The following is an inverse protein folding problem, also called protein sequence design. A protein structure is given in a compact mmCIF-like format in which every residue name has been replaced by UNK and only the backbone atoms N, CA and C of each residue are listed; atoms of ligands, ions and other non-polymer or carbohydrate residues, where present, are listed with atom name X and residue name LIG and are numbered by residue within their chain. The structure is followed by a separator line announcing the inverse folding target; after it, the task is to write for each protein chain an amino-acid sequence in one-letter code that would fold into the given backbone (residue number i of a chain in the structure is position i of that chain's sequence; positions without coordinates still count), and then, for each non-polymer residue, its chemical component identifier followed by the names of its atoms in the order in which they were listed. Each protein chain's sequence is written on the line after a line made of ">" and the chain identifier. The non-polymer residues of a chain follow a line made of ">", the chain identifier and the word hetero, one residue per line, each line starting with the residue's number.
data_IF_742023728543
#
_entry.id   IF_742023728543
#
_cell.length_a   1.000
_cell.length_b   1.000
_cell.length_c   1.000
_cell.angle_alpha   90.00
_cell.angle_beta   90.00
_cell.angle_gamma   90.00
#
_symmetry.space_group_name_H-M   'P 1'
#
loop_
_entity.id
_entity.type
_entity.pdbx_description
1 polymer ?
#
# COMPACT_ATOMS: atom_id res chain seq x y z
N UNK A 1 37.78 -27.79 -46.42
CA UNK A 1 38.97 -27.32 -46.27
C UNK A 1 39.70 -26.59 -45.07
N UNK A 2 40.57 -27.08 -43.91
CA UNK A 2 41.24 -26.26 -43.04
C UNK A 2 41.41 -27.03 -41.96
N UNK A 3 42.73 -28.50 -42.48
CA UNK A 3 43.49 -28.32 -41.39
C UNK A 3 43.64 -28.75 -39.89
N UNK A 4 44.01 -29.91 -39.43
CA UNK A 4 44.09 -30.41 -38.50
C UNK A 4 45.23 -29.79 -37.76
N UNK A 5 46.11 -29.37 -36.82
CA UNK A 5 47.75 -28.81 -36.12
C UNK A 5 47.68 -30.04 -35.19
N UNK A 6 48.26 -31.16 -35.72
CA UNK A 6 49.19 -32.07 -34.31
C UNK A 6 50.11 -31.01 -33.77
N UNK A 7 50.00 -30.73 -32.01
CA UNK A 7 50.97 -30.52 -31.47
C UNK A 7 51.68 -31.67 -30.84
N UNK A 8 52.72 -31.59 -29.54
CA UNK A 8 53.90 -32.63 -29.25
C UNK A 8 53.65 -33.19 -28.07
N UNK A 9 53.57 -34.49 -27.82
CA UNK A 9 53.32 -35.47 -26.99
C UNK A 9 54.18 -35.06 -25.70
N UNK A 10 54.03 -35.66 -24.82
CA UNK A 10 54.37 -35.41 -23.10
C UNK A 10 55.76 -36.04 -23.15
N UNK A 11 56.84 -36.00 -22.18
CA UNK A 11 58.06 -36.55 -21.58
C UNK A 11 57.86 -37.82 -21.01
N UNK A 12 58.35 -39.03 -20.67
CA UNK A 12 58.15 -40.14 -20.08
C UNK A 12 58.84 -39.69 -18.75
N UNK A 13 58.55 -39.76 -17.90
CA UNK A 13 59.15 -39.60 -16.60
C UNK A 13 59.20 -40.85 -16.24
N UNK A 14 60.20 -41.14 -15.51
CA UNK A 14 60.77 -42.01 -14.35
C UNK A 14 60.11 -42.92 -13.80
N UNK A 15 60.66 -44.61 -13.85
CA UNK A 15 60.48 -45.78 -13.16
C UNK A 15 60.66 -45.21 -11.81
N UNK A 16 60.01 -44.17 -10.72
CA UNK A 16 60.83 -44.06 -9.40
C UNK A 16 59.23 -43.51 -8.63
N UNK A 17 58.33 -42.89 -9.09
CA UNK A 17 56.73 -42.74 -9.11
C UNK A 17 55.99 -44.22 -8.82
N UNK A 18 56.11 -45.11 -9.45
CA UNK A 18 55.33 -46.16 -8.98
C UNK A 18 55.62 -46.88 -7.86
N UNK A 19 57.09 -47.23 -7.28
CA UNK A 19 56.67 -47.75 -6.00
C UNK A 19 56.72 -46.74 -4.75
N UNK A 20 56.18 -45.73 -4.81
CA UNK A 20 55.39 -44.91 -3.83
C UNK A 20 53.79 -44.84 -4.07
N UNK A 21 53.72 -45.16 -5.25
CA UNK A 21 52.31 -45.40 -5.29
C UNK A 21 51.69 -46.77 -5.15
N UNK A 22 52.96 -47.89 -4.92
CA UNK A 22 52.29 -49.09 -4.71
C UNK A 22 52.19 -48.72 -2.78
N UNK A 23 53.41 -48.59 -1.98
CA UNK A 23 52.90 -48.23 -0.82
C UNK A 23 51.66 -47.24 -0.18
N UNK A 24 51.16 -46.35 -0.73
CA UNK A 24 50.19 -45.61 -0.32
C UNK A 24 48.63 -46.77 -0.64
N UNK A 25 48.74 -47.20 -1.60
CA UNK A 25 47.66 -48.40 -2.33
C UNK A 25 47.88 -49.47 -0.81
N UNK A 26 48.97 -49.63 -0.35
CA UNK A 26 48.76 -50.75 0.53
C UNK A 26 48.70 -50.34 2.19
N UNK A 27 49.17 -48.90 2.22
CA UNK A 27 48.26 -48.15 3.73
C UNK A 27 47.25 -48.18 3.71
N UNK A 28 46.41 -47.62 2.60
CA UNK A 28 44.95 -47.30 2.34
C UNK A 28 44.58 -48.60 2.48
N UNK A 29 44.79 -49.64 2.22
CA UNK A 29 44.11 -51.26 2.48
C UNK A 29 44.34 -51.70 3.18
N UNK A 30 45.84 -51.73 4.55
CA UNK A 30 45.77 -51.58 5.66
C UNK A 30 44.87 -51.40 6.64
N UNK A 31 45.10 -49.91 6.16
CA UNK A 31 43.79 -49.04 7.17
C UNK A 31 42.14 -49.07 7.17
N UNK A 32 41.74 -50.10 5.72
CA UNK A 32 40.83 -50.28 5.64
C UNK A 32 40.17 -51.60 6.29
N UNK A 33 40.97 -52.51 6.09
CA UNK A 33 41.05 -54.10 6.88
C UNK A 33 41.22 -53.67 8.31
N UNK A 34 41.41 -53.01 8.91
CA UNK A 34 41.43 -52.58 10.37
C UNK A 34 40.75 -52.05 10.68
N UNK A 35 40.10 -50.85 9.99
CA UNK A 35 38.25 -50.88 10.25
C UNK A 35 37.61 -51.76 10.37
N UNK A 36 37.64 -52.52 9.35
CA UNK A 36 36.51 -53.79 9.14
C UNK A 36 36.70 -54.68 10.06
N UNK A 37 37.96 -54.84 10.78
CA UNK A 37 38.12 -55.93 11.57
C UNK A 37 37.37 -55.23 12.92
N UNK A 38 37.60 -53.59 13.15
CA UNK A 38 36.68 -53.07 14.36
C UNK A 38 35.28 -52.92 14.16
N UNK A 39 35.35 -52.81 12.86
CA UNK A 39 33.47 -53.00 12.99
C UNK A 39 33.33 -54.71 13.46
N UNK A 40 33.66 -55.34 12.80
CA UNK A 40 33.24 -56.88 13.09
C UNK A 40 33.30 -57.36 14.95
N UNK A 41 34.03 -56.67 15.66
CA UNK A 41 34.44 -56.70 16.68
C UNK A 41 33.38 -55.71 17.77
N UNK A 42 32.93 -54.65 16.80
CA UNK A 42 31.99 -54.10 17.46
C UNK A 42 30.33 -54.85 17.61
N UNK A 43 30.14 -55.40 16.11
CA UNK A 43 29.10 -56.14 16.01
C UNK A 43 29.21 -57.08 16.64
N UNK A 44 30.08 -58.21 16.92
CA UNK A 44 29.87 -59.34 17.88
C UNK A 44 29.70 -58.93 19.28
N UNK A 45 30.26 -57.60 19.91
CA UNK A 45 29.80 -56.85 21.43
C UNK A 45 28.63 -56.83 21.03
N UNK A 46 27.89 -56.42 19.89
CA UNK A 46 26.61 -56.13 19.57
C UNK A 46 25.61 -57.19 20.15
N UNK A 47 26.15 -58.04 19.00
CA UNK A 47 25.45 -59.70 19.08
C UNK A 47 25.63 -60.30 20.26
N UNK A 48 26.93 -60.10 21.22
CA UNK A 48 26.49 -60.60 22.44
C UNK A 48 25.86 -60.26 23.78
N UNK A 49 25.80 -58.93 23.44
CA UNK A 49 24.72 -58.13 24.51
C UNK A 49 23.20 -58.26 24.00
N UNK A 50 23.36 -58.25 22.66
CA UNK A 50 21.60 -58.65 22.66
C UNK A 50 21.50 -60.62 22.86
N UNK A 51 22.67 -61.33 22.73
CA UNK A 51 22.56 -62.72 23.51
C UNK A 51 22.02 -62.90 25.00
N UNK A 52 22.70 -61.68 25.68
CA UNK A 52 22.54 -61.96 27.19
C UNK A 52 21.38 -61.06 27.31
N UNK A 53 20.90 -60.53 26.21
CA UNK A 53 18.98 -59.52 26.85
C UNK A 53 18.35 -60.60 26.50
N UNK A 54 18.38 -62.01 25.98
CA UNK A 54 17.60 -62.90 26.04
C UNK A 54 16.84 -63.97 26.98
N UNK A 55 16.17 -63.05 28.30
CA UNK A 55 15.93 -63.25 28.76
C UNK A 55 14.23 -63.12 28.41
N UNK A 56 13.54 -63.78 28.36
CA UNK A 56 12.87 -63.88 27.41
C UNK A 56 11.29 -62.73 27.89
N UNK A 57 11.29 -62.24 28.79
CA UNK A 57 10.11 -61.71 29.73
C UNK A 57 9.65 -60.00 29.31
N UNK A 58 11.34 -59.25 29.94
CA UNK A 58 11.02 -57.66 29.51
C UNK A 58 11.05 -57.24 27.71
N UNK A 59 11.43 -57.94 27.09
CA UNK A 59 11.39 -58.03 25.49
C UNK A 59 9.66 -57.71 24.99
N UNK A 60 9.37 -58.56 25.51
CA UNK A 60 8.11 -58.64 25.28
C UNK A 60 7.10 -57.40 25.63
N UNK A 61 7.08 -57.02 26.18
CA UNK A 61 6.71 -55.99 26.67
C UNK A 61 6.89 -54.84 25.58
N UNK A 62 8.43 -54.45 25.61
CA UNK A 62 8.99 -53.61 24.84
C UNK A 62 8.30 -53.96 23.41
N UNK A 63 8.59 -54.85 22.71
CA UNK A 63 7.95 -54.84 21.70
C UNK A 63 6.24 -54.42 21.38
N UNK A 64 5.48 -54.72 22.22
CA UNK A 64 4.38 -54.18 22.48
C UNK A 64 3.96 -52.77 22.56
N UNK A 65 5.11 -52.22 23.54
CA UNK A 65 4.76 -50.91 23.36
C UNK A 65 4.95 -49.78 21.87
N UNK A 66 6.23 -50.74 21.12
CA UNK A 66 7.06 -49.85 20.12
C UNK A 66 5.92 -50.48 19.41
N UNK A 67 5.13 -52.03 18.90
CA UNK A 67 4.13 -52.05 18.11
C UNK A 67 2.66 -50.91 18.35
N UNK A 68 2.30 -50.47 19.71
CA UNK A 68 1.53 -49.20 20.17
C UNK A 68 2.25 -48.49 19.66
N UNK A 69 2.89 -47.69 19.65
CA UNK A 69 3.88 -46.33 19.53
C UNK A 69 3.86 -46.39 17.56
N UNK A 70 4.33 -47.19 17.06
CA UNK A 70 4.37 -47.53 15.71
C UNK A 70 2.98 -47.33 15.06
N UNK A 71 1.77 -47.73 15.46
CA UNK A 71 0.13 -47.66 15.26
C UNK A 71 0.06 -46.30 15.34
N UNK A 72 0.19 -45.75 16.55
CA UNK A 72 -0.16 -44.32 16.67
C UNK A 72 0.47 -43.53 16.20
N UNK A 73 1.77 -43.72 15.38
CA UNK A 73 2.22 -42.68 14.59
C UNK A 73 2.13 -42.76 13.35
N UNK A 74 2.06 -44.13 12.93
CA UNK A 74 1.27 -44.53 11.67
C UNK A 74 -0.31 -43.65 11.24
N UNK A 75 -1.16 -43.51 12.17
CA UNK A 75 -2.29 -43.26 12.54
C UNK A 75 -2.18 -41.09 12.24
N UNK A 76 -1.20 -40.80 13.00
CA UNK A 76 -1.07 -39.67 13.24
C UNK A 76 -0.40 -39.16 11.98
N UNK A 77 0.42 -39.79 11.06
CA UNK A 77 0.81 -39.64 9.89
C UNK A 77 -0.31 -39.35 8.87
N UNK A 78 -1.14 -40.42 9.20
CA UNK A 78 -2.66 -40.70 8.22
C UNK A 78 -3.47 -39.42 7.90
N UNK A 79 -3.28 -39.21 9.56
CA UNK A 79 -3.87 -37.67 9.87
C UNK A 79 -3.75 -36.26 9.07
N UNK A 80 -2.29 -36.44 9.32
CA UNK A 80 -1.40 -35.45 8.82
C UNK A 80 -1.31 -35.56 7.26
N UNK A 81 -1.44 -36.42 7.10
CA UNK A 81 -1.49 -36.58 5.40
C UNK A 81 -2.50 -35.87 4.58
N UNK A 82 -3.83 -36.42 5.22
CA UNK A 82 -5.39 -35.55 5.01
C UNK A 82 -4.89 -34.31 5.33
N UNK A 83 -5.00 -33.96 6.21
CA UNK A 83 -4.88 -31.93 6.47
C UNK A 83 -4.15 -31.86 5.40
N UNK A 84 -2.18 -32.05 4.94
CA UNK A 84 -1.64 -31.20 3.90
C UNK A 84 -2.69 -31.93 2.69
N UNK A 85 -3.20 -32.52 2.42
CA UNK A 85 -3.99 -32.90 1.29
C UNK A 85 -4.89 -31.72 1.09
N UNK A 86 -5.79 -31.65 1.87
CA UNK A 86 -7.20 -31.01 2.18
C UNK A 86 -6.39 -29.15 1.90
N UNK A 87 -4.93 -29.27 2.26
CA UNK A 87 -4.34 -27.85 2.46
C UNK A 87 -4.13 -27.51 1.06
N UNK A 88 -3.45 -28.78 -0.09
CA UNK A 88 -3.30 -28.41 -1.68
C UNK A 88 -4.05 -28.26 -2.02
N UNK A 89 -5.72 -28.66 -1.58
CA UNK A 89 -7.01 -28.57 -2.51
C UNK A 89 -7.70 -27.33 -2.70
N UNK A 90 -7.13 -26.75 -0.81
CA UNK A 90 -7.91 -25.45 -0.84
C UNK A 90 -6.61 -24.22 -1.28
N UNK A 91 -5.57 -24.32 -1.38
CA UNK A 91 -4.93 -23.43 -2.30
C UNK A 91 -5.10 -23.64 -3.71
N UNK A 92 -5.00 -24.67 -4.37
CA UNK A 92 -5.56 -24.90 -5.58
C UNK A 92 -6.53 -23.89 -5.96
N UNK A 93 -7.64 -24.42 -5.07
CA UNK A 93 -9.33 -24.01 -5.59
C UNK A 93 -9.24 -21.94 -5.46
N UNK A 94 -8.19 -21.53 -4.32
CA UNK A 94 -8.54 -20.25 -3.83
C UNK A 94 -7.32 -19.92 -5.47
N UNK A 95 -6.27 -20.52 -5.45
CA UNK A 95 -5.47 -19.64 -6.45
C UNK A 95 -5.90 -19.77 -7.80
N UNK A 96 -6.73 -21.00 -7.96
CA UNK A 96 -7.39 -21.09 -9.15
C UNK A 96 -8.40 -19.93 -9.24
N UNK A 97 -9.09 -19.41 -8.46
CA UNK A 97 -10.33 -18.54 -8.65
C UNK A 97 -9.68 -17.19 -8.55
N UNK A 98 -8.93 -16.83 -7.90
CA UNK A 98 -8.17 -15.56 -8.02
C UNK A 98 -7.46 -15.02 -9.25
N UNK A 99 -6.22 -16.59 -10.07
CA UNK A 99 -6.33 -15.84 -11.39
C UNK A 99 -7.46 -15.74 -12.49
N UNK A 100 -8.54 -16.71 -11.94
CA UNK A 100 -9.75 -16.29 -12.59
C UNK A 100 -10.36 -14.89 -12.92
N UNK A 101 -10.55 -14.47 -11.54
CA UNK A 101 -10.79 -12.92 -11.52
C UNK A 101 -9.63 -11.94 -11.90
N UNK A 102 -8.30 -12.39 -11.89
CA UNK A 102 -7.72 -11.42 -12.12
C UNK A 102 -7.55 -11.05 -13.89
N UNK A 103 -7.44 -12.57 -14.48
CA UNK A 103 -7.50 -12.73 -15.94
C UNK A 103 -8.75 -11.96 -16.27
N UNK A 104 -9.69 -12.36 -15.89
CA UNK A 104 -10.88 -11.48 -16.13
C UNK A 104 -11.36 -9.85 -15.75
N UNK A 105 -10.69 -9.21 -14.99
CA UNK A 105 -10.36 -8.08 -15.08
C UNK A 105 -9.50 -7.42 -15.94
N UNK A 106 -8.41 -8.04 -16.03
CA UNK A 106 -7.40 -7.48 -17.03
C UNK A 106 -8.34 -7.54 -18.34
N UNK A 107 -9.18 -8.51 -18.88
CA UNK A 107 -9.48 -8.20 -20.15
C UNK A 107 -10.65 -7.26 -20.00
N UNK A 108 -11.52 -7.18 -19.09
CA UNK A 108 -12.49 -6.07 -19.09
C UNK A 108 -11.72 -4.84 -18.95
N UNK A 109 -10.27 -4.74 -18.41
CA UNK A 109 -9.69 -3.06 -18.81
C UNK A 109 -9.33 -3.05 -20.20
N UNK A 110 -8.74 -4.17 -21.39
CA UNK A 110 -8.52 -4.18 -22.21
C UNK A 110 -9.53 -3.98 -22.96
N UNK A 111 -10.64 -3.96 -22.87
CA UNK A 111 -12.16 -3.87 -23.84
C UNK A 111 -12.18 -2.64 -23.56
N UNK A 112 -12.56 -2.75 -22.02
CA UNK A 112 -12.70 -0.53 -22.03
C UNK A 112 -11.80 -0.11 -23.16
N UNK A 113 -10.55 -0.29 -22.84
CA UNK A 113 -9.35 0.54 -23.58
C UNK A 113 -9.95 0.53 -25.28
N UNK A 114 -9.71 -0.41 -25.64
CA UNK A 114 -10.03 -0.77 -27.23
C UNK A 114 -11.47 -0.20 -27.63
N UNK A 115 -12.78 -0.51 -26.66
CA UNK A 115 -13.65 0.60 -27.08
C UNK A 115 -13.63 1.79 -27.02
N UNK A 116 -12.72 2.72 -26.50
CA UNK A 116 -12.57 3.82 -25.98
C UNK A 116 -12.08 4.60 -26.73
N UNK A 117 -10.88 3.21 -27.54
CA UNK A 117 -10.37 4.21 -28.79
C UNK A 117 -11.30 3.94 -30.22
N UNK A 118 -11.66 2.53 -30.06
CA UNK A 118 -12.43 2.88 -31.51
C UNK A 118 -13.46 3.55 -31.52
N UNK A 119 -13.97 4.03 -30.47
CA UNK A 119 -15.36 5.16 -30.21
C UNK A 119 -14.65 6.86 -30.26
N UNK A 120 -13.66 6.90 -29.83
CA UNK A 120 -12.75 8.41 -30.47
C UNK A 120 -12.38 7.95 -31.78
N UNK A 121 -12.01 6.90 -32.26
CA UNK A 121 -12.09 7.32 -33.81
C UNK A 121 -13.39 6.80 -34.58
N UNK A 122 -14.44 6.36 -34.37
CA UNK A 122 -16.00 6.76 -35.45
C UNK A 122 -16.33 8.01 -34.69
N UNK A 123 -16.16 8.65 -33.54
CA UNK A 123 -15.64 10.20 -33.29
C UNK A 123 -15.75 10.58 -34.47
N UNK A 124 -13.98 10.62 -34.56
CA UNK A 124 -13.54 11.36 -35.30
C UNK A 124 -13.62 11.66 -36.51
N UNK A 125 -14.14 10.10 -37.22
CA UNK A 125 -14.82 9.91 -39.06
C UNK A 125 -16.57 10.61 -38.66
N UNK A 126 -17.10 10.59 -37.95
CA UNK A 126 -18.66 10.87 -38.05
C UNK A 126 -19.63 11.97 -37.74
N UNK A 127 -18.06 12.77 -36.79
CA UNK A 127 -18.85 13.80 -35.54
C UNK A 127 -18.21 14.71 -37.17
N UNK A 128 -18.66 15.75 -37.58
CA UNK A 128 -18.83 17.18 -38.07
C UNK A 128 -18.11 18.08 -37.18
N UNK A 129 -17.12 18.91 -37.78
CA UNK A 129 -16.00 19.68 -37.27
C UNK A 129 -17.04 20.64 -36.39
N UNK A 130 -17.84 21.66 -37.02
CA UNK A 130 -18.80 22.20 -36.40
C UNK A 130 -19.77 22.12 -35.20
N UNK A 131 -19.95 20.50 -34.95
CA UNK A 131 -20.47 20.15 -33.75
C UNK A 131 -19.58 19.39 -32.91
N UNK A 132 -18.22 19.39 -33.11
CA UNK A 132 -17.00 19.64 -32.01
C UNK A 132 -16.73 20.91 -32.17
N UNK A 133 -17.24 22.16 -32.39
CA UNK A 133 -16.76 23.38 -32.08
C UNK A 133 -18.08 23.81 -31.23
N UNK A 134 -19.09 23.66 -31.12
CA UNK A 134 -20.01 23.38 -30.66
C UNK A 134 -20.46 23.35 -29.38
N UNK A 135 -19.68 21.56 -29.03
CA UNK A 135 -20.00 21.25 -27.69
C UNK A 135 -18.51 21.57 -26.81
N UNK A 136 -17.43 22.37 -27.51
CA UNK A 136 -16.51 22.74 -26.84
C UNK A 136 -17.13 24.13 -26.27
N UNK A 137 -17.74 25.04 -27.17
CA UNK A 137 -18.36 26.13 -26.31
C UNK A 137 -19.54 26.03 -25.40
N UNK A 138 -20.49 24.54 -25.76
CA UNK A 138 -21.18 24.38 -24.72
C UNK A 138 -20.50 23.94 -23.31
N UNK A 139 -19.45 23.27 -23.40
CA UNK A 139 -18.58 23.32 -22.17
C UNK A 139 -17.67 24.11 -21.13
N UNK A 140 -17.69 25.25 -22.49
CA UNK A 140 -17.02 26.11 -22.09
C UNK A 140 -18.08 27.03 -20.85
N UNK A 141 -19.22 27.09 -21.71
CA UNK A 141 -20.29 27.62 -21.07
C UNK A 141 -20.81 27.12 -20.07
N UNK A 142 -20.80 25.80 -20.07
CA UNK A 142 -21.35 24.87 -18.92
C UNK A 142 -19.62 25.00 -17.73
N UNK A 143 -18.79 25.03 -17.82
CA UNK A 143 -17.38 25.61 -16.77
C UNK A 143 -17.64 27.00 -16.71
N UNK A 144 -18.30 28.00 -17.31
CA UNK A 144 -18.52 29.34 -16.56
C UNK A 144 -20.07 29.21 -15.95
N UNK A 145 -20.74 28.65 -16.38
CA UNK A 145 -22.44 28.24 -15.60
C UNK A 145 -21.75 27.72 -14.29
N UNK A 146 -20.77 26.29 -13.85
CA UNK A 146 -20.91 25.71 -12.70
C UNK A 146 -19.75 26.80 -11.62
N UNK A 147 -18.99 27.71 -12.78
CA UNK A 147 -18.10 28.56 -12.35
C UNK A 147 -19.49 29.84 -11.78
N UNK A 148 -20.33 30.34 -12.20
CA UNK A 148 -21.13 31.28 -12.04
C UNK A 148 -21.84 30.30 -11.25
N UNK A 149 -22.32 29.10 -10.62
CA UNK A 149 -22.86 28.93 -9.82
C UNK A 149 -22.25 28.61 -8.33
N UNK A 150 -21.39 28.62 -8.53
CA UNK A 150 -20.79 28.41 -7.77
C UNK A 150 -20.19 29.95 -6.49
N UNK A 151 -20.04 30.87 -7.85
CA UNK A 151 -19.75 32.13 -7.08
C UNK A 151 -21.05 33.06 -7.21
N UNK A 152 -21.88 32.99 -8.19
CA UNK A 152 -23.31 33.86 -8.40
C UNK A 152 -24.32 33.41 -7.07
N UNK A 153 -24.94 34.31 -7.03
CA UNK A 153 -24.98 36.21 -6.91
C UNK A 153 -25.29 36.39 -9.03
N UNK A 154 -26.61 36.55 -8.79
CA UNK A 154 -27.35 37.59 -9.40
C UNK A 154 -27.07 38.99 -9.63
N UNK A 155 -25.79 39.95 -9.74
CA UNK A 155 -26.43 40.97 -10.59
C UNK A 155 -26.43 42.61 -9.90
N UNK A 156 -26.35 41.97 -8.59
CA UNK A 156 -26.49 43.67 -7.64
C UNK A 156 -25.23 43.86 -6.25
N UNK A 157 -24.09 43.03 -6.65
CA UNK A 157 -23.09 43.40 -5.86
C UNK A 157 -23.40 41.90 -4.38
N UNK A 158 -23.01 40.90 -4.65
CA UNK A 158 -23.12 39.98 -3.16
C UNK A 158 -22.74 38.54 -3.29
N UNK A 159 -21.50 38.22 -4.50
CA UNK A 159 -21.17 37.24 -4.50
C UNK A 159 -20.55 35.66 -3.73
N UNK A 160 -21.09 34.44 -3.49
CA UNK A 160 -21.18 33.56 -3.42
C UNK A 160 -22.24 32.80 -2.04
N UNK A 161 -23.57 32.77 -3.09
CA UNK A 161 -24.73 32.13 -1.82
C UNK A 161 -24.80 30.57 -1.31
N UNK A 162 -23.88 29.96 -1.86
CA UNK A 162 -23.86 28.54 -1.29
C UNK A 162 -22.72 28.37 -0.16
N UNK A 163 -21.57 28.75 -0.75
CA UNK A 163 -20.74 28.56 0.62
C UNK A 163 -20.58 29.47 2.07
N UNK A 164 -21.95 31.16 1.18
CA UNK A 164 -22.15 32.08 2.73
C UNK A 164 -23.06 31.13 3.43
N UNK A 165 -24.24 30.49 2.48
CA UNK A 165 -25.36 29.95 3.34
C UNK A 165 -25.04 28.61 4.00
N UNK A 166 -23.92 27.95 3.92
CA UNK A 166 -23.70 26.48 4.45
C UNK A 166 -22.74 27.21 5.62
N UNK A 167 -22.03 28.34 5.66
CA UNK A 167 -21.08 29.41 6.48
C UNK A 167 -21.98 29.64 7.20
N UNK A 168 -23.35 30.30 6.67
CA UNK A 168 -24.05 31.03 8.02
C UNK A 168 -24.95 29.97 8.39
N UNK A 169 -24.75 28.42 8.84
CA UNK A 169 -25.58 27.34 9.45
C UNK A 169 -23.85 27.00 10.44
N UNK A 170 -22.76 27.70 10.28
CA UNK A 170 -21.65 27.19 11.18
C UNK A 170 -22.22 27.46 12.91
N UNK A 171 -22.02 27.17 13.89
CA UNK A 171 -22.20 27.41 15.03
C UNK A 171 -21.27 27.79 16.15
N UNK A 172 -20.84 28.68 16.41
CA UNK A 172 -19.69 28.86 17.58
C UNK A 172 -19.51 27.89 18.71
N UNK A 173 -20.43 26.89 19.26
CA UNK A 173 -20.17 26.32 19.81
C UNK A 173 -19.87 25.07 19.46
N UNK A 174 -19.18 24.97 17.75
CA UNK A 174 -18.30 24.31 17.11
C UNK A 174 -17.55 24.78 16.23
N UNK A 175 -16.25 25.18 17.06
CA UNK A 175 -15.44 25.94 16.19
C UNK A 175 -14.53 24.82 14.88
N UNK A 176 -14.47 23.45 15.14
CA UNK A 176 -14.15 22.72 14.06
C UNK A 176 -14.68 22.50 13.38
N UNK A 177 -15.83 22.74 13.12
CA UNK A 177 -16.61 22.48 11.85
C UNK A 177 -16.16 23.31 10.90
N UNK A 178 -15.72 22.54 9.34
CA UNK A 178 -14.87 22.95 8.07
C UNK A 178 -15.49 24.17 7.52
N UNK A 179 -15.19 25.50 7.48
CA UNK A 179 -15.12 26.22 6.60
C UNK A 179 -15.54 26.31 4.67
N UNK A 180 -16.69 26.43 4.50
CA UNK A 180 -16.83 26.09 2.67
C UNK A 180 -15.84 27.49 2.43
N UNK A 181 -15.11 26.88 1.29
CA UNK A 181 -14.31 27.85 0.36
C UNK A 181 -14.97 28.80 -0.44
N UNK A 182 -14.19 30.08 -0.24
CA UNK A 182 -15.04 30.89 -1.61
C UNK A 182 -13.91 31.31 -2.24
N UNK A 183 -14.36 31.29 -3.58
CA UNK A 183 -13.70 31.33 -4.92
C UNK A 183 -13.29 33.14 -4.63
N UNK A 184 -12.10 33.00 -5.07
CA UNK A 184 -11.84 35.23 -5.48
C UNK A 184 -12.46 35.15 -7.08
N UNK A 185 -12.25 36.64 -7.24
CA UNK A 185 -12.91 36.93 -8.60
C UNK A 185 -12.25 36.49 -9.87
N UNK A 186 -10.60 35.69 -9.41
CA UNK A 186 -10.53 35.45 -10.62
C UNK A 186 -10.38 33.85 -10.67
N UNK A 187 -11.37 33.28 -9.51
CA UNK A 187 -12.25 31.69 -9.88
C UNK A 187 -11.39 30.84 -8.69
N UNK A 188 -9.70 31.27 -8.12
CA UNK A 188 -8.70 30.46 -7.30
C UNK A 188 -9.25 31.05 -6.02
N UNK A 189 -8.74 29.88 -5.45
CA UNK A 189 -9.21 30.28 -3.67
C UNK A 189 -7.96 30.72 -3.41
N UNK A 190 -7.59 31.63 -2.12
CA UNK A 190 -6.42 32.33 -1.62
C UNK A 190 -5.97 31.29 -1.08
N UNK A 191 -4.81 30.92 -1.04
CA UNK A 191 -4.11 30.24 0.05
C UNK A 191 -3.73 30.38 1.25
N UNK A 192 -4.16 31.92 1.79
CA UNK A 192 -4.34 31.94 3.25
C UNK A 192 -5.76 31.14 3.72
N UNK A 193 -6.95 31.16 2.84
CA UNK A 193 -7.84 31.05 3.06
C UNK A 193 -8.25 29.69 4.36
N UNK A 194 -8.59 29.90 5.49
CA UNK A 194 -8.68 29.05 6.67
C UNK A 194 -9.32 27.95 6.25
N UNK A 195 -9.15 26.81 7.30
CA UNK A 195 -10.07 25.36 6.80
C UNK A 195 -11.30 25.18 7.77
N UNK A 196 -11.07 26.02 8.60
CA UNK A 196 -11.74 25.39 9.64
C UNK A 196 -12.20 27.16 10.72
N UNK A 197 -13.08 27.42 11.43
CA UNK A 197 -13.40 28.54 12.06
C UNK A 197 -12.32 28.84 13.08
N UNK A 198 -11.56 28.03 13.82
CA UNK A 198 -10.42 28.07 14.92
C UNK A 198 -9.40 28.50 13.99
N UNK A 199 -8.58 27.81 12.64
CA UNK A 199 -7.43 28.46 11.96
C UNK A 199 -7.99 29.90 11.88
N UNK A 200 -9.46 30.52 11.48
CA UNK A 200 -9.60 31.47 11.00
C UNK A 200 -9.76 32.74 12.38
N UNK A 201 -9.71 32.23 13.33
CA UNK A 201 -9.60 32.96 14.57
C UNK A 201 -8.04 33.21 14.78
N UNK A 202 -7.44 32.64 14.53
CA UNK A 202 -5.92 32.12 15.14
C UNK A 202 -5.30 32.94 13.90
N UNK A 203 -5.69 33.61 12.78
CA UNK A 203 -4.99 34.51 11.86
C UNK A 203 -4.67 35.73 12.76
N UNK A 204 -3.46 35.99 11.98
CA UNK A 204 -2.45 37.09 12.98
C UNK A 204 -3.24 38.58 11.87
N UNK A 205 -3.70 39.91 12.56
CA UNK A 205 -3.48 41.25 12.14
C UNK A 205 -3.29 41.32 10.30
N UNK A 206 -1.85 40.69 10.12
CA UNK A 206 -1.34 40.84 8.94
C UNK A 206 -2.12 40.00 7.70
N UNK A 207 -2.11 38.91 8.05
CA UNK A 207 -2.71 37.86 7.49
C UNK A 207 -4.82 38.61 6.83
N UNK A 208 -4.84 38.75 8.04
CA UNK A 208 -6.08 39.03 7.83
C UNK A 208 -6.21 39.90 6.61
N UNK A 209 -5.52 41.22 6.72
CA UNK A 209 -5.26 42.27 5.83
C UNK A 209 -5.05 41.60 4.24
N UNK A 210 -4.13 40.58 4.43
CA UNK A 210 -3.52 40.40 2.99
C UNK A 210 -4.89 39.66 2.80
N UNK A 211 -5.33 38.71 3.49
CA UNK A 211 -6.96 37.56 3.18
C UNK A 211 -7.95 38.78 2.59
N UNK A 212 -8.08 39.61 3.07
CA UNK A 212 -9.09 41.18 2.83
C UNK A 212 -8.90 41.50 1.15
N UNK A 213 -7.47 41.92 1.06
CA UNK A 213 -7.09 42.24 -0.45
C UNK A 213 -7.07 41.07 -1.47
N UNK A 214 -6.52 39.84 -1.01
CA UNK A 214 -7.03 38.75 -1.83
C UNK A 214 -8.40 39.03 -2.53
N UNK A 215 -9.36 39.21 -1.76
CA UNK A 215 -10.72 39.29 -2.02
C UNK A 215 -11.41 40.31 -2.78
N UNK A 216 -10.51 41.48 -2.85
CA UNK A 216 -10.57 42.83 -2.95
C UNK A 216 -11.73 43.52 -2.36
N UNK A 217 -12.08 43.14 -0.82
CA UNK A 217 -12.38 43.78 0.10
C UNK A 217 -12.12 44.98 0.17
N UNK A 218 -13.52 45.76 0.13
CA UNK A 218 -12.79 47.71 0.74
C UNK A 218 -12.81 47.78 2.33
N UNK A 219 -12.28 48.75 2.27
CA UNK A 219 -12.35 49.35 4.05
C UNK A 219 -11.41 48.39 5.14
N UNK A 220 -10.45 47.90 4.73
CA UNK A 220 -9.54 47.58 5.45
C UNK A 220 -8.93 48.93 6.55
N UNK A 221 -9.29 48.37 7.48
CA UNK A 221 -8.99 48.89 8.67
C UNK A 221 -7.55 48.32 9.76
N UNK A 222 -6.89 49.29 10.63
CA UNK A 222 -5.87 48.62 11.81
C UNK A 222 -6.10 47.78 12.53
N UNK A 223 -7.75 47.82 13.18
CA UNK A 223 -8.40 46.51 13.65
C UNK A 223 -8.17 45.42 13.39
N UNK A 224 -7.98 44.42 13.43
CA UNK A 224 -7.74 43.08 13.45
C UNK A 224 -9.19 42.28 13.36
N UNK A 225 -9.66 43.10 14.71
CA UNK A 225 -11.33 42.47 14.68
C UNK A 225 -12.27 42.79 13.73
N UNK A 226 -11.98 44.37 13.49
CA UNK A 226 -12.59 44.81 12.83
C UNK A 226 -12.59 44.12 11.16
N UNK A 227 -11.31 43.88 11.17
CA UNK A 227 -11.17 43.66 9.10
C UNK A 227 -11.87 41.80 9.46
N UNK A 228 -11.87 41.45 10.59
CA UNK A 228 -12.27 39.99 10.68
C UNK A 228 -13.93 39.94 10.52
N UNK A 229 -14.14 40.44 11.68
CA UNK A 229 -15.54 40.61 11.34
C UNK A 229 -16.18 40.75 10.05
N UNK A 230 -15.70 41.75 9.26
CA UNK A 230 -15.78 41.59 7.88
C UNK A 230 -16.02 40.76 6.91
N UNK A 231 -14.69 39.95 7.37
CA UNK A 231 -14.46 38.49 6.49
C UNK A 231 -15.52 37.89 6.82
N UNK A 232 -15.99 38.02 7.94
CA UNK A 232 -16.50 36.58 8.16
C UNK A 232 -18.01 36.97 7.73
N UNK A 233 -18.16 38.28 7.63
CA UNK A 233 -19.92 38.67 7.09
C UNK A 233 -19.53 38.67 5.46
N UNK A 234 -18.01 38.63 5.37
CA UNK A 234 -18.18 38.30 3.50
C UNK A 234 -18.27 36.32 3.42
N UNK A 235 -17.66 36.06 4.24
CA UNK A 235 -17.65 34.31 4.23
C UNK A 235 -19.30 34.24 4.81
N UNK A 236 -20.28 34.85 4.98
CA UNK A 236 -21.89 34.61 5.05
C UNK A 236 -21.86 34.43 6.66
N UNK A 237 -21.01 34.00 7.86
CA UNK A 237 -21.22 33.83 8.87
C UNK A 237 -21.44 34.50 9.77
N UNK A 238 -22.83 34.78 10.38
CA UNK A 238 -23.56 34.92 10.98
C UNK A 238 -22.86 35.67 12.53
N UNK A 239 -21.28 35.17 13.31
CA UNK A 239 -21.00 35.55 13.83
C UNK A 239 -20.18 37.04 14.11
N UNK A 240 -20.27 37.63 15.16
CA UNK A 240 -19.91 38.98 15.28
C UNK A 240 -19.06 39.25 16.50
N UNK A 241 -17.68 39.24 16.58
CA UNK A 241 -16.56 39.36 17.70
C UNK A 241 -17.26 40.78 18.24
N UNK A 242 -17.85 40.43 19.44
CA UNK A 242 -17.89 41.67 20.05
C UNK A 242 -16.35 42.07 20.97
N UNK A 243 -16.13 43.27 20.37
CA UNK A 243 -14.96 43.71 21.53
C UNK A 243 -15.42 44.08 22.37
N UNK A 244 -15.41 43.20 23.71
CA UNK A 244 -15.79 43.82 25.37
C UNK A 244 -14.49 44.74 26.03
N UNK A 245 -15.14 46.12 25.33
CA UNK A 245 -14.23 46.89 26.16
C UNK A 245 -14.13 46.78 27.76
N UNK A 246 -13.96 45.40 27.94
CA UNK A 246 -13.17 45.47 29.75
C UNK A 246 -12.14 46.25 29.70
N UNK A 247 -12.74 47.86 30.87
CA UNK A 247 -12.47 48.43 31.85
C UNK A 247 -10.92 47.17 32.90
N UNK A 248 -9.68 46.98 32.42
CA UNK A 248 -8.82 46.20 32.68
C UNK A 248 -9.33 44.84 33.31
N UNK A 249 -9.59 44.18 32.98
CA UNK A 249 -8.71 42.54 32.16
C UNK A 249 -8.59 41.72 31.26
N UNK A 250 -7.57 40.97 31.01
CA UNK A 250 -7.69 40.84 29.76
C UNK A 250 -8.45 39.50 29.85
N UNK A 251 -9.51 39.17 29.09
CA UNK A 251 -9.93 37.19 28.32
C UNK A 251 -10.75 38.14 27.39
N UNK A 252 -10.70 37.50 26.26
CA UNK A 252 -11.51 37.93 24.98
C UNK A 252 -12.64 36.24 24.94
N UNK A 253 -13.51 36.93 24.90
CA UNK A 253 -14.87 36.26 25.19
C UNK A 253 -15.91 36.06 24.25
N UNK A 254 -16.01 35.15 23.44
CA UNK A 254 -16.71 34.89 22.12
C UNK A 254 -18.44 35.06 22.63
N UNK A 255 -19.21 36.28 21.99
CA UNK A 255 -20.67 36.03 22.21
C UNK A 255 -21.47 35.66 21.29
N UNK A 256 -21.81 34.84 20.92
CA UNK A 256 -23.68 34.31 20.84
C UNK A 256 -24.62 35.65 19.89
#
# INVERSE_FOLDING_TARGET
>A
MTTSKLGPGPPLTSKQDSDAATKEVYDSLSHALNNLAGNYDALQGKSMQVAMKGTEMENSEDIKELRQQMKDQDLRHKESMEEIQNMIDQILQNEGDDMRKQVSQEIAEQIDELVKDQVAHCLKDHMPEDLGFELEENKREYADLQHALHNSYNDTGNLGSESRRLNGTLRASKPDDVLHTILMSNGSVSGRFPKDLNALFELDADAVKALMADYDLNGVTDSRDNNLNKFMQFCGVRYQMVVKTDDKTNNSTYAV
#
